data_IF_208300114846
#
_entry.id   IF_208300114846
#
_cell.length_a   1.000
_cell.length_b   1.000
_cell.length_c   1.000
_cell.angle_alpha   90.00
_cell.angle_beta   90.00
_cell.angle_gamma   90.00
#
_symmetry.space_group_name_H-M   'P 1'
#
loop_
_entity.id
_entity.type
_entity.pdbx_description
1 polymer ?
#
# COMPACT_ATOMS: atom_id res chain seq x y z
N UNK A 1 -44.69 18.85 -4.58
CA UNK A 1 -43.97 17.19 -4.57
C UNK A 1 -42.73 17.27 -4.74
N UNK A 2 -42.35 16.99 -6.02
CA UNK A 2 -41.21 17.05 -6.71
C UNK A 2 -40.16 17.89 -6.11
N UNK A 3 -40.36 18.98 -6.02
CA UNK A 3 -39.84 20.09 -5.89
C UNK A 3 -39.53 20.18 -4.14
N UNK A 4 -40.03 19.90 -3.60
CA UNK A 4 -39.63 19.45 -2.29
C UNK A 4 -38.88 18.37 -1.98
N UNK A 5 -38.85 17.23 -2.62
CA UNK A 5 -37.83 15.92 -2.83
C UNK A 5 -36.68 16.22 -3.74
N UNK A 6 -36.54 17.23 -4.48
CA UNK A 6 -35.41 18.08 -4.97
C UNK A 6 -34.73 18.69 -3.77
N UNK A 7 -35.13 19.29 -3.15
CA UNK A 7 -34.76 20.48 -2.22
C UNK A 7 -33.98 19.29 -1.16
N UNK A 8 -35.01 18.53 -0.73
CA UNK A 8 -34.21 17.45 0.59
C UNK A 8 -33.08 16.36 0.05
N UNK A 9 -33.06 16.47 -1.10
CA UNK A 9 -32.04 15.75 -1.80
C UNK A 9 -30.97 16.34 -2.07
N UNK A 10 -30.87 17.97 -2.33
CA UNK A 10 -29.97 18.97 -1.99
C UNK A 10 -29.56 18.88 -1.23
N UNK A 11 -30.31 19.02 0.05
CA UNK A 11 -29.49 19.80 1.42
C UNK A 11 -28.89 17.91 1.82
N UNK A 12 -29.38 16.81 1.43
CA UNK A 12 -28.27 15.56 1.12
C UNK A 12 -27.03 15.55 1.22
N UNK A 13 -27.13 15.75 -0.27
CA UNK A 13 -26.05 15.89 -0.50
C UNK A 13 -24.97 17.42 -0.01
N UNK A 14 -25.38 18.52 0.21
CA UNK A 14 -24.56 19.63 0.84
C UNK A 14 -24.02 18.73 2.56
N UNK A 15 -25.03 17.74 3.44
CA UNK A 15 -24.41 17.60 4.39
C UNK A 15 -23.43 16.40 4.60
N UNK A 16 -23.65 15.92 3.20
CA UNK A 16 -22.32 14.89 2.95
C UNK A 16 -21.47 15.41 2.52
N UNK A 17 -21.15 16.58 1.42
CA UNK A 17 -20.40 17.07 0.84
C UNK A 17 -19.64 18.08 2.42
N UNK A 18 -19.91 18.54 2.83
CA UNK A 18 -19.53 19.30 4.07
C UNK A 18 -18.73 17.82 5.08
N UNK A 19 -19.47 16.68 5.44
CA UNK A 19 -18.77 15.71 5.97
C UNK A 19 -17.34 15.14 5.07
N UNK A 20 -17.57 14.82 4.13
CA UNK A 20 -16.09 14.70 3.23
C UNK A 20 -15.11 15.30 3.45
N UNK A 21 -15.38 17.04 3.34
CA UNK A 21 -15.03 18.25 3.32
C UNK A 21 -14.12 18.31 4.81
N UNK A 22 -14.71 17.75 5.89
CA UNK A 22 -14.41 17.47 7.22
C UNK A 22 -13.48 16.66 7.32
N UNK A 23 -13.70 15.01 6.53
CA UNK A 23 -12.86 14.39 6.64
C UNK A 23 -11.40 14.76 5.72
N UNK A 24 -11.68 14.87 4.73
CA UNK A 24 -10.13 15.50 4.07
C UNK A 24 -9.32 16.74 4.96
N UNK A 25 -10.27 17.58 5.63
CA UNK A 25 -9.48 18.23 6.91
C UNK A 25 -8.50 17.68 7.45
N UNK A 26 -9.56 16.46 8.20
CA UNK A 26 -8.77 16.01 9.52
C UNK A 26 -7.40 14.57 8.54
N UNK A 27 -7.41 14.42 7.28
CA UNK A 27 -6.52 13.58 6.37
C UNK A 27 -5.40 14.51 6.38
N UNK A 28 -5.82 15.69 5.85
CA UNK A 28 -4.32 16.97 5.51
C UNK A 28 -3.95 17.26 6.49
N UNK A 29 -4.81 17.34 8.17
CA UNK A 29 -4.09 17.82 9.37
C UNK A 29 -3.34 16.48 9.81
N UNK A 30 -3.44 15.30 9.30
CA UNK A 30 -3.11 13.87 9.78
C UNK A 30 -1.44 13.95 9.23
N UNK A 31 -1.37 14.31 7.88
CA UNK A 31 -0.73 14.09 6.77
C UNK A 31 0.42 15.22 6.98
N UNK A 32 0.24 16.03 7.68
CA UNK A 32 0.81 17.57 7.91
C UNK A 32 2.21 17.11 8.16
N UNK A 33 3.67 17.63 7.21
CA UNK A 33 4.82 16.91 7.87
C UNK A 33 5.43 17.07 9.07
N UNK A 34 5.27 17.32 10.29
CA UNK A 34 6.01 17.64 11.36
C UNK A 34 5.86 16.29 12.32
N UNK A 35 5.52 14.62 12.01
CA UNK A 35 5.82 13.90 12.93
C UNK A 35 6.49 12.51 12.66
N UNK A 36 6.96 12.65 11.82
CA UNK A 36 7.57 11.62 11.20
C UNK A 36 9.14 12.06 11.03
N UNK A 37 9.79 12.23 11.59
CA UNK A 37 11.18 12.09 12.01
C UNK A 37 11.97 10.61 11.55
N UNK A 38 12.99 10.94 10.82
CA UNK A 38 14.28 10.33 10.77
C UNK A 38 14.66 9.60 9.25
N UNK A 39 15.51 10.53 8.40
CA UNK A 39 16.49 10.12 7.70
C UNK A 39 15.81 9.57 6.15
N UNK A 40 16.35 9.97 5.09
CA UNK A 40 16.52 9.54 4.15
C UNK A 40 15.93 9.83 2.75
N UNK A 41 14.20 10.26 3.09
CA UNK A 41 13.68 10.53 1.93
C UNK A 41 12.92 11.80 1.81
N UNK A 42 12.91 12.74 0.99
CA UNK A 42 12.15 14.43 2.53
C UNK A 42 10.83 13.88 2.56
N UNK A 43 10.55 14.68 3.26
CA UNK A 43 8.89 14.09 3.46
C UNK A 43 7.79 14.42 2.35
N UNK A 44 8.48 15.50 1.56
CA UNK A 44 7.63 15.39 -0.05
C UNK A 44 7.61 14.30 -0.99
N UNK A 45 8.53 13.76 -1.18
CA UNK A 45 8.69 12.08 -1.63
C UNK A 45 7.61 11.23 -1.04
N UNK A 46 7.61 11.23 0.14
CA UNK A 46 6.59 10.02 1.23
C UNK A 46 5.15 10.68 1.05
N UNK A 47 5.17 11.91 0.74
CA UNK A 47 3.60 12.76 1.02
C UNK A 47 3.26 12.39 -0.28
N UNK A 48 3.75 12.23 -1.56
CA UNK A 48 3.70 12.09 -3.08
C UNK A 48 3.31 10.96 -2.88
N UNK A 49 4.08 10.00 -2.81
CA UNK A 49 4.39 8.49 -2.89
C UNK A 49 2.51 7.63 -1.85
N UNK A 50 2.31 8.68 -1.17
CA UNK A 50 0.97 8.40 -0.55
C UNK A 50 0.09 8.29 -1.05
N UNK A 51 0.32 9.90 -1.35
CA UNK A 51 -1.05 10.68 -2.26
C UNK A 51 -1.44 9.74 -3.40
N UNK A 52 -0.64 9.13 -4.18
CA UNK A 52 -0.11 8.87 -5.83
C UNK A 52 -0.78 7.54 -5.46
N UNK A 53 -0.65 6.89 -4.55
CA UNK A 53 -1.41 5.51 -3.67
C UNK A 53 -2.43 5.60 -3.03
N UNK A 54 -2.71 6.40 -2.79
CA UNK A 54 -4.40 7.08 -2.23
C UNK A 54 -5.49 7.28 -3.53
N UNK A 55 -4.66 7.68 -4.57
CA UNK A 55 -5.42 8.33 -6.04
C UNK A 55 -5.86 6.90 -6.49
N UNK A 56 -4.79 6.08 -6.76
CA UNK A 56 -4.70 4.85 -7.97
C UNK A 56 -5.92 4.04 -7.16
N UNK A 57 -5.75 3.57 -5.47
CA UNK A 57 -6.11 2.77 -4.95
C UNK A 57 -8.20 3.56 -5.11
N UNK A 58 -8.35 4.64 -5.51
CA UNK A 58 -9.66 5.78 -5.30
C UNK A 58 -10.18 5.24 -6.98
N UNK A 59 -8.64 5.36 -7.89
CA UNK A 59 -9.74 4.98 -9.33
C UNK A 59 -9.96 3.60 -9.75
N UNK A 60 -9.24 2.63 -8.77
CA UNK A 60 -9.56 1.34 -9.03
C UNK A 60 -11.11 1.14 -7.97
N UNK A 61 -11.96 1.87 -7.62
CA UNK A 61 -13.03 1.59 -6.75
C UNK A 61 -12.85 0.87 -5.10
N UNK A 62 -10.96 1.34 -4.77
CA UNK A 62 -11.26 0.76 -3.48
C UNK A 62 -11.69 1.45 -2.28
N UNK A 63 -12.18 0.51 -0.68
CA UNK A 63 -12.74 1.67 -0.51
C UNK A 63 -11.92 1.97 0.56
N UNK A 64 -12.28 2.94 1.92
CA UNK A 64 -11.28 3.60 2.63
C UNK A 64 -10.53 3.05 3.52
N UNK A 65 -11.42 1.53 3.39
CA UNK A 65 -10.68 0.48 4.43
C UNK A 65 -9.64 -0.30 3.93
N UNK A 66 -9.70 -0.34 3.16
CA UNK A 66 -8.68 -1.31 1.81
C UNK A 66 -7.20 -0.34 1.72
N UNK A 67 -7.66 1.44 1.65
CA UNK A 67 -6.33 2.24 1.30
C UNK A 67 -5.80 2.41 2.47
N UNK A 68 -6.82 2.10 3.94
CA UNK A 68 -6.06 2.13 5.27
C UNK A 68 -5.15 0.69 5.43
N UNK A 69 -5.25 -0.17 4.92
CA UNK A 69 -4.99 -0.65 4.70
C UNK A 69 -3.19 -1.43 3.91
N UNK A 70 -3.10 -0.74 2.97
CA UNK A 70 -2.39 -1.19 2.17
C UNK A 70 -1.43 0.51 2.57
N UNK A 71 -1.64 1.36 3.18
CA UNK A 71 -0.89 2.42 3.82
C UNK A 71 -0.14 2.03 5.38
N UNK A 72 -1.02 0.86 5.96
CA UNK A 72 -0.35 0.14 6.90
C UNK A 72 0.68 -0.74 6.83
N UNK A 73 0.42 -1.60 5.55
CA UNK A 73 1.27 -2.41 4.89
C UNK A 73 2.47 -2.01 4.20
N UNK A 74 2.33 -0.71 3.43
CA UNK A 74 3.61 0.07 3.35
C UNK A 74 4.31 0.62 3.88
N UNK A 75 4.06 0.88 4.95
CA UNK A 75 4.83 1.66 6.84
C UNK A 75 5.46 0.58 6.95
N UNK A 76 5.03 -0.94 7.00
CA UNK A 76 5.82 -1.97 7.68
C UNK A 76 6.60 -2.15 6.38
N UNK A 77 6.48 -2.50 5.39
CA UNK A 77 7.48 -2.72 4.20
C UNK A 77 8.80 -1.98 4.27
N UNK A 78 8.41 -0.74 4.81
CA UNK A 78 9.44 0.52 4.79
C UNK A 78 10.59 0.29 6.01
N UNK A 79 9.90 0.20 7.34
CA UNK A 79 10.64 -0.20 8.23
C UNK A 79 11.52 -1.69 7.88
N UNK A 80 11.03 -2.79 7.86
CA UNK A 80 11.82 -3.77 7.27
C UNK A 80 12.81 -3.67 6.43
N UNK A 81 12.55 -2.58 4.96
CA UNK A 81 13.34 -2.50 4.74
C UNK A 81 14.95 -1.59 4.69
N UNK A 82 14.32 -1.49 5.43
CA UNK A 82 15.97 -0.76 6.03
C UNK A 82 16.72 -1.74 6.85
N UNK A 83 16.25 -3.09 7.05
CA UNK A 83 16.96 -3.58 7.38
C UNK A 83 17.81 -4.53 6.03
N UNK A 84 17.30 -4.03 5.07
CA UNK A 84 17.83 -4.56 3.63
C UNK A 84 18.91 -4.25 3.03
N UNK A 85 19.97 -4.42 2.32
CA UNK A 85 20.65 -3.41 1.56
C UNK A 85 20.53 -4.02 -0.06
N UNK A 86 19.63 -5.24 -0.14
CA UNK A 86 19.60 -5.51 -1.30
C UNK A 86 18.44 -5.23 -2.62
N UNK A 87 18.97 -4.65 -3.09
CA UNK A 87 17.43 -3.56 -4.12
C UNK A 87 16.43 -5.11 -4.67
N UNK A 88 16.72 -5.78 -4.69
CA UNK A 88 15.53 -6.52 -5.02
C UNK A 88 14.47 -7.58 -3.70
N UNK A 89 15.41 -7.48 -2.58
CA UNK A 89 14.67 -8.14 -1.40
C UNK A 89 13.65 -6.74 -1.08
N UNK A 90 14.15 -5.06 -1.26
CA UNK A 90 13.30 -4.08 -0.88
C UNK A 90 12.37 -4.13 -1.92
N UNK A 91 12.21 -4.67 -3.71
CA UNK A 91 11.11 -4.60 -4.54
C UNK A 91 10.32 -5.42 -4.26
N UNK A 92 10.25 -6.78 -3.78
CA UNK A 92 10.09 -7.63 -3.20
C UNK A 92 9.06 -7.16 -2.03
N UNK A 93 9.68 -6.66 -0.83
CA UNK A 93 8.67 -6.34 0.17
C UNK A 93 7.96 -4.97 -0.16
N UNK A 94 7.93 -3.96 -1.20
CA UNK A 94 7.17 -2.78 -1.80
C UNK A 94 6.10 -3.67 -2.84
N UNK A 95 6.03 -4.59 -3.68
CA UNK A 95 5.37 -5.34 -4.45
C UNK A 95 4.18 -6.00 -3.47
N UNK A 96 4.73 -6.64 -2.23
CA UNK A 96 3.76 -7.53 -1.68
C UNK A 96 2.82 -6.31 -0.53
N UNK A 97 3.49 -5.14 -0.06
CA UNK A 97 3.12 -3.94 0.41
C UNK A 97 1.83 -3.54 -0.28
N UNK A 98 2.03 -3.42 -1.77
CA UNK A 98 1.12 -2.26 -2.70
C UNK A 98 0.17 -3.68 -2.92
N UNK A 99 0.55 -4.83 -3.43
CA UNK A 99 -0.81 -5.84 -3.84
C UNK A 99 -1.18 -6.69 -2.94
N UNK A 100 -0.47 -7.24 -1.53
CA UNK A 100 -0.69 -8.04 -0.72
C UNK A 100 -0.12 -8.94 -1.07
N UNK A 101 -1.03 -10.28 -0.46
CA UNK A 101 -0.21 -11.45 -0.39
C UNK A 101 -0.14 -12.25 -1.85
N UNK A 102 0.80 -12.54 -2.14
CA UNK A 102 1.40 -13.10 -3.71
C UNK A 102 2.15 -14.21 -3.75
N UNK A 103 1.59 -15.50 -4.28
CA UNK A 103 2.31 -16.58 -4.99
C UNK A 103 3.76 -16.45 -5.71
N UNK A 104 4.30 -17.16 -5.50
CA UNK A 104 6.07 -16.84 -6.82
C UNK A 104 5.73 -16.15 -7.60
N UNK A 105 4.94 -16.82 -8.55
CA UNK A 105 4.96 -17.04 -9.65
C UNK A 105 4.38 -15.35 -10.43
N UNK A 106 3.15 -15.34 -9.47
CA UNK A 106 2.96 -13.60 -9.49
C UNK A 106 3.51 -12.65 -8.89
N UNK A 107 4.36 -12.76 -7.96
CA UNK A 107 5.24 -12.02 -7.42
C UNK A 107 6.52 -11.77 -8.41
N UNK A 108 6.93 -13.10 -8.83
CA UNK A 108 7.94 -12.50 -9.96
C UNK A 108 7.52 -11.63 -11.01
N UNK A 109 6.30 -12.30 -11.67
CA UNK A 109 5.80 -11.17 -12.71
C UNK A 109 5.23 -10.17 -12.35
N UNK A 110 4.84 -9.43 -10.70
CA UNK A 110 4.93 -8.26 -10.98
C UNK A 110 6.09 -7.20 -10.66
N UNK A 111 8.02 -8.33 -10.11
CA UNK A 111 8.38 -7.19 -10.05
C UNK A 111 9.69 -7.41 -11.67
N UNK A 112 9.27 -8.23 -12.65
CA UNK A 112 9.38 -8.17 -14.10
C UNK A 112 8.23 -6.58 -14.32
N UNK A 113 8.04 -6.75 -14.33
CA UNK A 113 6.65 -5.25 -14.46
C UNK A 113 7.38 -3.82 -13.68
N UNK A 114 7.71 -4.05 -12.57
CA UNK A 114 8.36 -3.21 -11.50
C UNK A 114 9.84 -2.62 -11.73
N UNK A 115 10.46 -3.96 -11.98
CA UNK A 115 12.35 -3.37 -12.71
C UNK A 115 12.13 -3.78 -14.02
N UNK A 116 11.53 -4.44 -14.87
CA UNK A 116 12.06 -4.59 -15.93
C UNK A 116 12.73 -6.42 -16.40
N UNK A 117 13.38 -6.48 -15.15
CA UNK A 117 14.06 -7.99 -15.03
C UNK A 117 13.72 -8.82 -13.61
N UNK A 118 13.21 -9.60 -13.56
CA UNK A 118 13.04 -10.94 -12.26
C UNK A 118 13.31 -12.43 -13.07
N UNK A 119 13.80 -13.00 -11.95
CA UNK A 119 14.11 -14.26 -12.01
C UNK A 119 13.52 -15.01 -11.44
N UNK A 120 12.20 -16.00 -11.83
CA UNK A 120 12.20 -17.07 -10.57
C UNK A 120 12.68 -17.73 -9.38
N UNK A 121 13.82 -18.11 -9.97
CA UNK A 121 14.97 -18.83 -9.19
C UNK A 121 15.43 -17.77 -8.21
N UNK A 122 15.87 -16.21 -9.17
CA UNK A 122 16.15 -15.50 -8.24
C UNK A 122 14.81 -15.23 -6.73
N UNK A 123 14.10 -15.02 -7.24
CA UNK A 123 12.80 -14.34 -6.34
C UNK A 123 12.92 -15.43 -5.36
N UNK A 124 12.68 -16.42 -6.01
CA UNK A 124 12.32 -17.61 -4.95
C UNK A 124 13.80 -17.89 -3.96
N UNK A 125 15.17 -17.44 -4.37
CA UNK A 125 16.46 -17.98 -3.34
C UNK A 125 15.81 -16.65 -2.70
N UNK A 126 15.65 -15.68 -2.70
CA UNK A 126 15.34 -14.24 -1.83
C UNK A 126 14.44 -14.55 -0.92
N UNK A 127 13.63 -14.61 -1.71
CA UNK A 127 12.15 -14.88 -0.62
C UNK A 127 12.15 -16.01 0.52
N UNK A 128 13.03 -16.83 0.44
CA UNK A 128 13.80 -18.30 1.13
C UNK A 128 14.69 -17.34 2.40
N UNK A 129 15.47 -16.61 2.13
CA UNK A 129 16.28 -15.74 2.91
C UNK A 129 15.66 -14.67 3.63
N UNK A 130 14.80 -14.05 2.85
CA UNK A 130 13.91 -12.94 3.81
C UNK A 130 12.93 -13.83 4.48
N UNK A 131 12.56 -14.91 4.35
CA UNK A 131 11.50 -15.85 4.90
C UNK A 131 12.16 -15.87 6.84
N UNK A 132 13.57 -16.74 6.53
CA UNK A 132 14.69 -16.96 7.69
C UNK A 132 14.89 -15.82 8.41
N UNK A 133 14.91 -14.57 7.87
CA UNK A 133 15.41 -13.87 8.61
C UNK A 133 14.19 -12.81 9.04
N UNK A 134 12.70 -13.64 8.71
CA UNK A 134 11.67 -13.33 9.91
C UNK A 134 11.04 -11.98 9.25
N UNK A 135 11.16 -11.49 7.58
CA UNK A 135 10.84 -10.23 6.77
C UNK A 135 10.19 -10.35 5.83
N UNK A 136 9.28 -12.02 5.48
CA UNK A 136 8.50 -12.30 4.76
C UNK A 136 8.07 -13.44 5.89
N UNK A 137 6.59 -13.67 5.76
CA UNK A 137 5.37 -14.59 6.10
C UNK A 137 5.74 -15.58 4.84
N UNK A 138 5.63 -16.87 4.65
CA UNK A 138 5.33 -17.81 3.31
C UNK A 138 4.67 -18.67 4.20
N UNK A 139 3.68 -18.75 3.41
CA UNK A 139 2.08 -19.78 4.17
C UNK A 139 2.03 -20.60 2.62
N UNK A 140 1.91 -21.79 2.66
CA UNK A 140 1.47 -23.08 2.15
C UNK A 140 0.05 -23.24 1.90
N UNK A 141 -0.53 -23.05 1.42
CA UNK A 141 -1.68 -22.99 0.31
C UNK A 141 -1.71 -24.27 -0.58
N UNK A 142 -1.98 -25.54 -0.49
CA UNK A 142 -2.23 -26.37 -1.23
C UNK A 142 -1.11 -26.60 -1.83
N UNK A 143 -0.79 -26.94 -3.63
CA UNK A 143 0.51 -26.56 -4.18
C UNK A 143 0.96 -25.55 -4.15
N UNK A 144 0.84 -24.09 -4.17
CA UNK A 144 1.59 -23.01 -4.14
C UNK A 144 1.79 -22.13 -2.54
N UNK A 145 2.99 -21.53 -2.71
CA UNK A 145 3.14 -20.83 -1.41
C UNK A 145 3.41 -19.05 -1.74
N UNK A 146 2.68 -18.88 -1.22
CA UNK A 146 1.76 -17.04 -0.97
C UNK A 146 2.68 -16.95 0.33
N UNK A 147 3.37 -15.71 -0.46
CA UNK A 147 4.25 -14.56 0.95
C UNK A 147 4.07 -13.50 1.06
N UNK A 148 3.60 -13.20 2.53
CA UNK A 148 3.16 -11.81 2.59
C UNK A 148 4.11 -11.37 3.70
N UNK A 149 3.91 -10.16 4.04
CA UNK A 149 4.60 -9.31 5.51
C UNK A 149 4.06 -9.96 6.69
N UNK A 150 4.80 -9.77 7.31
CA UNK A 150 4.74 -10.69 8.68
C UNK A 150 3.92 -9.42 9.52
N UNK A 151 3.34 -10.28 11.01
CA UNK A 151 2.24 -9.56 11.53
C UNK A 151 2.75 -8.28 11.75
#
# INVERSE_FOLDING_TARGET
MKAEEERELLRRIETRLREIEARLERLEAAISPGKLGGSGFSEEELAAEALALVLRLFRFGGSALEVAKAVRRLARARVLARCISDSISRAILEVIAIKGPLNISTLTLELRRYRGRASRRIVSARVREMAEKGLVKVTVKGREKVVDLPD
#
